data_IF_903798934051
#
_entry.id   IF_903798934051
#
_cell.length_a   1.000
_cell.length_b   1.000
_cell.length_c   1.000
_cell.angle_alpha   90.00
_cell.angle_beta   90.00
_cell.angle_gamma   90.00
#
_symmetry.space_group_name_H-M   'P 1'
#
loop_
_entity.id
_entity.type
_entity.pdbx_description
1 polymer ?
#
# COMPACT_ATOMS: atom_id res chain seq x y z
N UNK A 1 -9.68 -17.22 -12.41
CA UNK A 1 -10.25 -18.10 -13.21
C UNK A 1 -10.51 -17.28 -14.63
N UNK A 2 -11.26 -15.84 -14.36
CA UNK A 2 -11.43 -15.30 -15.51
C UNK A 2 -9.77 -14.61 -16.65
N UNK A 3 -8.70 -13.97 -15.57
CA UNK A 3 -7.94 -14.44 -15.75
C UNK A 3 -7.06 -15.03 -16.96
N UNK A 4 -7.00 -15.94 -16.40
CA UNK A 4 -6.27 -16.98 -17.18
C UNK A 4 -7.25 -17.15 -18.82
N UNK A 5 -8.67 -17.22 -18.16
CA UNK A 5 -9.29 -17.24 -19.52
C UNK A 5 -9.39 -16.50 -20.35
N UNK A 6 -9.06 -14.97 -20.34
CA UNK A 6 -8.40 -13.46 -21.29
C UNK A 6 -7.03 -13.40 -21.48
N UNK A 7 -6.23 -14.56 -20.46
CA UNK A 7 -4.96 -14.57 -21.13
C UNK A 7 -5.23 -15.53 -22.44
N UNK A 8 -6.02 -16.86 -22.13
CA UNK A 8 -5.66 -17.71 -23.34
C UNK A 8 -6.36 -17.16 -24.47
N UNK A 9 -7.28 -16.17 -24.41
CA UNK A 9 -8.08 -15.94 -25.93
C UNK A 9 -7.51 -14.27 -26.70
N UNK A 10 -5.88 -14.41 -25.58
CA UNK A 10 -5.03 -13.39 -26.50
C UNK A 10 -3.86 -14.35 -26.95
N UNK A 11 -3.33 -15.13 -26.13
CA UNK A 11 -2.25 -15.50 -26.86
C UNK A 11 -2.44 -17.28 -27.42
N UNK A 12 -3.74 -17.46 -27.86
CA UNK A 12 -4.37 -18.70 -28.67
C UNK A 12 -3.81 -20.08 -27.95
N UNK A 13 -4.39 -20.65 -28.26
CA UNK A 13 -4.14 -22.48 -27.67
C UNK A 13 -3.14 -23.00 -28.00
N UNK A 14 -1.67 -22.46 -28.87
CA UNK A 14 -0.60 -23.16 -28.63
C UNK A 14 0.63 -22.63 -27.87
N UNK A 15 0.25 -22.52 -26.53
CA UNK A 15 0.82 -21.84 -25.43
C UNK A 15 0.45 -22.72 -24.12
N UNK A 16 1.01 -23.26 -23.91
CA UNK A 16 0.99 -24.17 -22.14
C UNK A 16 0.91 -23.33 -21.12
N UNK A 17 0.16 -23.19 -20.25
CA UNK A 17 0.22 -22.19 -19.14
C UNK A 17 0.57 -22.80 -17.69
N UNK A 18 1.69 -23.06 -17.15
CA UNK A 18 2.45 -23.28 -15.51
C UNK A 18 1.85 -22.35 -14.41
N UNK A 19 1.10 -22.48 -13.68
CA UNK A 19 1.10 -21.89 -12.77
C UNK A 19 1.99 -22.25 -11.57
N UNK A 20 3.33 -21.39 -11.32
CA UNK A 20 4.31 -21.08 -10.48
C UNK A 20 3.93 -20.83 -9.22
N UNK A 21 3.28 -19.60 -9.32
CA UNK A 21 2.65 -19.29 -7.91
C UNK A 21 1.58 -18.27 -8.30
N UNK A 22 0.33 -18.70 -7.15
CA UNK A 22 -0.62 -18.05 -7.19
C UNK A 22 -0.71 -17.60 -5.89
N UNK A 23 -1.55 -16.13 -5.60
CA UNK A 23 -1.79 -15.14 -4.86
C UNK A 23 -2.87 -14.27 -4.81
N UNK A 24 -4.10 -14.69 -4.02
CA UNK A 24 -5.32 -14.33 -4.09
C UNK A 24 -4.80 -12.47 -3.87
N UNK A 25 -5.95 -11.78 -4.48
CA UNK A 25 -5.98 -10.49 -4.22
C UNK A 25 -6.54 -9.66 -3.19
N UNK A 26 -6.37 -9.01 -2.53
CA UNK A 26 -6.36 -8.32 -0.95
C UNK A 26 -7.21 -7.02 -1.39
N UNK A 27 -8.13 -6.96 -1.31
CA UNK A 27 -8.79 -5.24 -0.96
C UNK A 27 -8.66 -5.26 0.89
N UNK A 28 -8.85 -3.81 1.02
CA UNK A 28 -8.61 -3.28 2.39
C UNK A 28 -9.89 -2.55 2.32
N UNK A 29 -10.62 -2.19 3.16
CA UNK A 29 -11.59 -0.70 3.37
C UNK A 29 -11.32 0.20 3.22
N UNK A 30 -11.66 1.21 2.57
CA UNK A 30 -11.33 2.94 3.12
C UNK A 30 -11.96 3.72 3.74
N UNK A 31 -11.88 2.67 4.97
CA UNK A 31 -13.30 3.11 6.14
C UNK A 31 -12.84 2.48 7.08
N UNK A 32 -13.06 3.64 8.39
CA UNK A 32 -12.56 3.03 9.76
C UNK A 32 -11.47 2.53 10.60
N UNK A 33 -11.30 2.70 12.05
CA UNK A 33 -10.23 2.02 12.28
C UNK A 33 -8.93 2.85 11.89
N UNK A 34 -7.62 1.85 11.54
CA UNK A 34 -6.67 2.63 10.75
C UNK A 34 -6.69 3.59 10.04
N UNK A 35 -7.69 3.56 8.94
CA UNK A 35 -7.63 4.22 7.51
C UNK A 35 -8.35 5.81 8.02
N UNK A 36 -9.49 5.63 8.93
CA UNK A 36 -9.38 6.87 9.34
C UNK A 36 -8.29 7.68 10.20
N UNK A 37 -7.32 7.31 11.09
CA UNK A 37 -6.30 7.61 11.56
C UNK A 37 -5.51 7.99 10.84
N UNK A 38 -4.94 7.16 9.77
CA UNK A 38 -3.82 7.53 8.38
C UNK A 38 -4.42 9.54 7.87
N UNK A 39 -6.03 8.88 7.76
CA UNK A 39 -6.82 10.52 7.21
C UNK A 39 -6.38 11.63 8.07
N UNK A 40 -6.67 11.31 9.23
CA UNK A 40 -6.99 12.57 10.42
C UNK A 40 -5.25 12.91 10.70
N UNK A 41 -4.49 11.92 10.44
CA UNK A 41 -2.81 12.65 10.50
C UNK A 41 -2.37 13.07 9.22
N UNK A 42 -2.75 12.45 7.93
CA UNK A 42 -2.37 13.63 7.20
C UNK A 42 -2.59 14.84 7.26
N UNK A 43 -4.23 14.81 6.83
CA UNK A 43 -4.52 15.99 7.69
C UNK A 43 -4.36 17.27 8.15
N UNK A 44 -3.02 16.83 9.53
CA UNK A 44 -2.28 17.22 10.28
C UNK A 44 -1.16 17.44 9.69
N UNK A 45 -0.89 17.33 8.93
CA UNK A 45 0.80 17.24 8.55
C UNK A 45 0.77 17.54 7.16
N UNK A 46 0.11 17.34 5.82
CA UNK A 46 -0.29 18.12 5.17
C UNK A 46 -1.52 18.11 4.52
N UNK A 47 -2.18 19.17 4.84
CA UNK A 47 -3.98 19.26 4.39
C UNK A 47 -3.78 19.40 3.35
N UNK A 48 -2.91 20.09 2.33
CA UNK A 48 -3.46 19.26 0.77
C UNK A 48 -3.08 18.84 -0.06
N UNK A 49 -2.79 17.71 0.99
CA UNK A 49 -2.64 16.13 0.14
C UNK A 49 -3.98 15.29 0.79
N UNK A 50 -4.91 15.17 -0.60
CA UNK A 50 -5.70 14.04 -0.02
C UNK A 50 -5.72 12.56 0.07
N UNK A 51 -6.06 11.93 1.03
CA UNK A 51 -5.49 10.55 1.41
C UNK A 51 -6.75 9.76 0.57
N UNK A 52 -6.63 9.20 -0.62
CA UNK A 52 -7.11 8.58 -1.44
C UNK A 52 -7.00 6.76 -1.61
N UNK A 53 -7.81 5.68 -1.81
CA UNK A 53 -7.26 4.45 -2.08
C UNK A 53 -6.88 4.39 -3.15
N UNK A 54 -5.55 3.38 -3.54
CA UNK A 54 -5.16 3.17 -4.41
C UNK A 54 -4.96 1.79 -4.74
N UNK A 55 -4.60 1.13 -5.78
CA UNK A 55 -4.90 -0.47 -6.24
C UNK A 55 -3.29 -0.33 -6.25
N UNK A 56 -2.09 -0.88 -5.95
CA UNK A 56 -1.17 -1.43 -6.80
C UNK A 56 -0.94 -3.10 -6.80
N UNK A 57 -0.35 -2.94 -8.06
CA UNK A 57 -0.22 -4.08 -8.80
C UNK A 57 1.07 -4.89 -8.34
N UNK A 58 1.16 -4.41 -7.42
CA UNK A 58 2.99 -4.98 -6.73
C UNK A 58 2.31 -6.07 -5.29
N UNK A 59 3.12 -7.20 -4.74
CA UNK A 59 2.83 -7.97 -4.24
C UNK A 59 3.52 -7.52 -2.55
N UNK A 60 2.79 -7.81 -1.92
CA UNK A 60 3.08 -7.49 -0.07
C UNK A 60 3.35 -8.48 0.89
N UNK A 61 4.05 -8.57 2.32
CA UNK A 61 3.65 -9.51 2.66
C UNK A 61 2.27 -9.73 3.64
N UNK A 62 1.44 -8.98 3.29
CA UNK A 62 -0.21 -8.84 3.45
C UNK A 62 -0.53 -10.42 3.29
N UNK A 63 -0.37 -10.79 2.20
CA UNK A 63 -0.44 -12.05 1.58
C UNK A 63 -0.44 -13.28 2.28
N UNK A 64 0.20 -13.09 3.12
CA UNK A 64 0.71 -14.17 4.54
C UNK A 64 -0.03 -13.82 5.62
N UNK A 65 -0.46 -12.62 6.12
CA UNK A 65 -0.95 -12.34 6.96
C UNK A 65 -2.69 -12.39 6.97
N UNK A 66 -3.11 -11.67 6.23
CA UNK A 66 -4.86 -11.31 5.83
C UNK A 66 -5.18 -13.30 6.04
N UNK A 67 -4.89 -13.78 5.27
CA UNK A 67 -5.14 -14.97 5.22
C UNK A 67 -5.70 -15.75 6.89
N UNK A 68 -4.30 -15.84 7.07
CA UNK A 68 -4.42 -16.42 8.55
C UNK A 68 -5.03 -15.96 9.18
N UNK A 69 -5.07 -14.46 9.53
CA UNK A 69 -6.48 -13.53 10.10
C UNK A 69 -7.36 -12.63 9.20
N UNK A 70 -8.20 -13.66 9.14
CA UNK A 70 -9.70 -13.22 8.60
C UNK A 70 -9.34 -11.79 9.15
N UNK A 71 -9.98 -10.27 8.57
CA UNK A 71 -11.12 -9.30 9.37
C UNK A 71 -9.73 -8.20 9.21
N UNK A 72 -8.17 -8.65 9.59
CA UNK A 72 -7.07 -7.69 9.65
C UNK A 72 -6.93 -6.85 8.20
N UNK A 73 -7.11 -5.51 8.21
CA UNK A 73 -7.12 -5.02 7.42
C UNK A 73 -5.55 -4.39 7.18
N UNK A 74 -5.13 -4.05 6.06
CA UNK A 74 -3.39 -3.85 5.75
C UNK A 74 -3.41 -2.88 4.40
N UNK A 75 -2.98 -2.02 5.10
CA UNK A 75 -2.51 -0.32 3.95
C UNK A 75 -1.10 -0.67 3.38
N UNK A 76 -0.93 0.16 2.22
CA UNK A 76 0.32 -0.44 1.20
C UNK A 76 0.65 1.27 1.82
N UNK A 77 0.52 1.74 2.83
CA UNK A 77 0.55 3.77 3.34
C UNK A 77 2.06 3.96 3.32
N UNK A 78 2.75 4.51 2.41
CA UNK A 78 3.74 5.42 2.43
C UNK A 78 3.88 6.92 2.41
N UNK A 79 3.76 7.70 3.33
CA UNK A 79 3.46 8.90 3.29
C UNK A 79 4.97 9.63 2.79
N UNK A 80 4.81 9.91 1.18
CA UNK A 80 5.81 11.45 1.01
C UNK A 80 5.69 12.14 0.08
N UNK A 81 5.89 13.21 0.01
CA UNK A 81 5.53 14.05 -0.63
C UNK A 81 6.64 14.37 -2.03
N UNK A 82 6.30 14.71 -2.93
CA UNK A 82 6.64 14.50 -4.28
C UNK A 82 7.98 15.34 -4.42
N UNK A 83 9.31 15.11 -4.56
CA UNK A 83 10.06 16.52 -4.76
C UNK A 83 10.72 16.92 -5.87
N UNK A 84 10.67 18.25 -5.95
CA UNK A 84 11.06 19.00 -7.71
C UNK A 84 12.38 18.11 -7.69
N UNK A 85 12.04 16.98 -9.17
CA UNK A 85 13.29 16.97 -10.05
C UNK A 85 14.02 15.33 -9.37
N UNK A 86 13.12 14.94 -8.55
CA UNK A 86 13.72 13.58 -7.84
C UNK A 86 12.19 12.66 -8.26
N UNK A 87 12.32 11.49 -9.39
CA UNK A 87 10.90 10.83 -9.72
C UNK A 87 11.35 9.77 -8.78
N UNK A 88 10.94 9.75 -7.44
CA UNK A 88 11.30 8.67 -6.59
C UNK A 88 10.46 7.24 -6.43
N UNK A 89 9.37 7.49 -7.17
CA UNK A 89 8.78 6.14 -7.71
C UNK A 89 8.90 5.40 -8.45
N UNK A 90 9.99 6.18 -9.82
CA UNK A 90 10.54 5.24 -10.92
C UNK A 90 11.91 4.29 -10.56
N UNK A 91 12.64 5.05 -9.00
CA UNK A 91 13.64 4.87 -8.47
C UNK A 91 14.02 3.22 -7.55
N UNK A 92 12.45 3.03 -7.16
CA UNK A 92 12.13 2.06 -6.27
C UNK A 92 12.45 0.64 -7.13
N UNK A 93 13.40 -0.64 -6.16
CA UNK A 93 14.02 -1.39 -6.50
C UNK A 93 15.05 -1.23 -8.14
N UNK A 94 15.22 0.00 -7.92
CA UNK A 94 16.31 0.47 -9.13
C UNK A 94 17.76 0.31 -8.34
N UNK A 95 18.74 0.43 -8.93
CA UNK A 95 20.12 0.47 -8.72
C UNK A 95 20.32 1.65 -8.08
N UNK A 96 19.82 3.36 -8.03
CA UNK A 96 19.80 4.10 -7.68
C UNK A 96 18.58 4.74 -6.74
N UNK A 97 17.98 3.80 -6.02
CA UNK A 97 17.20 3.84 -4.99
C UNK A 97 17.39 5.04 -3.74
N UNK A 98 16.71 6.21 -4.09
CA UNK A 98 16.91 7.03 -2.71
C UNK A 98 15.70 7.48 -2.76
N UNK A 99 15.98 8.55 -1.06
CA UNK A 99 15.05 9.44 -1.37
C UNK A 99 15.93 10.67 -0.23
N UNK A 100 15.43 11.69 0.00
CA UNK A 100 15.61 13.31 0.61
C UNK A 100 15.47 12.64 2.07
N UNK A 101 16.23 13.22 2.71
CA UNK A 101 16.43 13.18 4.55
C UNK A 101 15.40 14.04 5.10
N UNK A 102 14.84 15.11 4.36
CA UNK A 102 13.72 15.97 4.51
C UNK A 102 12.25 14.88 4.22
N UNK A 103 12.29 14.30 3.20
CA UNK A 103 11.17 12.97 3.21
C UNK A 103 11.13 12.21 4.36
N UNK A 104 12.59 11.52 4.66
CA UNK A 104 12.47 10.54 5.72
C UNK A 104 12.17 10.77 6.71
N UNK A 105 11.78 12.05 7.14
CA UNK A 105 11.55 12.81 8.60
C UNK A 105 10.42 12.90 8.60
N UNK A 106 9.44 14.04 7.66
CA UNK A 106 8.08 13.59 7.16
C UNK A 106 7.54 12.13 7.31
N UNK A 107 8.20 11.18 6.41
CA UNK A 107 7.46 9.86 6.51
C UNK A 107 7.31 9.53 8.32
N UNK A 108 8.97 9.32 8.59
CA UNK A 108 9.11 8.86 10.12
C UNK A 108 7.75 9.34 11.18
N UNK A 109 7.78 11.23 11.03
CA UNK A 109 6.99 11.96 12.10
C UNK A 109 5.42 11.28 11.68
N UNK A 110 5.00 11.22 10.38
CA UNK A 110 3.49 10.81 9.88
C UNK A 110 3.33 9.30 10.65
N UNK A 111 4.28 8.44 10.21
CA UNK A 111 3.78 7.16 10.79
C UNK A 111 4.02 6.74 12.20
N UNK A 112 4.96 7.50 13.25
CA UNK A 112 5.15 7.96 14.37
C UNK A 112 3.86 8.19 14.86
N UNK A 113 2.67 9.44 14.55
CA UNK A 113 1.70 9.24 14.70
C UNK A 113 0.81 8.63 14.17
N UNK A 114 0.29 8.09 13.29
CA UNK A 114 -0.12 7.07 12.97
C UNK A 114 -0.46 5.96 13.94
N UNK A 115 0.93 5.67 14.25
CA UNK A 115 0.76 4.65 15.49
C UNK A 115 0.26 4.54 16.67
N UNK A 116 0.80 6.11 17.24
CA UNK A 116 0.45 6.29 18.40
C UNK A 116 -1.04 6.67 18.65
N UNK A 117 -1.68 7.08 17.66
CA UNK A 117 -2.87 7.76 17.56
C UNK A 117 -3.88 6.15 17.35
N UNK A 118 -3.53 5.44 16.82
CA UNK A 118 -4.12 4.38 16.74
C UNK A 118 -4.45 3.55 17.64
N UNK A 119 -2.86 3.16 18.40
CA UNK A 119 -2.92 2.69 19.95
C UNK A 119 -3.45 3.39 20.69
N UNK A 120 -3.76 4.27 20.89
CA UNK A 120 -4.58 5.08 22.20
C UNK A 120 -5.99 5.21 21.48
N UNK A 121 -6.33 5.10 20.44
CA UNK A 121 -7.99 4.77 19.98
C UNK A 121 -8.50 3.31 20.44
N UNK A 122 -7.38 2.62 20.44
CA UNK A 122 -7.79 1.55 21.33
C UNK A 122 -8.00 0.83 22.52
N UNK A 123 -7.14 1.82 23.20
CA UNK A 123 -7.32 1.31 24.37
C UNK A 123 -9.00 2.34 25.21
N UNK A 124 -9.34 3.10 24.63
CA UNK A 124 -10.59 3.25 24.93
C UNK A 124 -11.38 2.90 24.99
N UNK A 125 -11.82 1.68 24.39
CA UNK A 125 -13.12 0.66 23.97
C UNK A 125 -13.18 -0.37 25.32
#
# INVERSE_FOLDING_TARGET
>A
ESFLAELRQVVGHDLDFEIDQYSPPLEARAEGGLYDVIVAVMQRHDPAAPVVPSLSTGGTDAKHIVPRRPGTQVYGFMPYRQQPGLEEMQLIHGHDERTSVDELLFATRVLYDVVINYTNSTETQ
#
